data_IF_211301114397
#
_entry.id   IF_211301114397
#
_cell.length_a   1.000
_cell.length_b   1.000
_cell.length_c   1.000
_cell.angle_alpha   90.00
_cell.angle_beta   90.00
_cell.angle_gamma   90.00
#
_symmetry.space_group_name_H-M   'P 1'
#
loop_
_entity.id
_entity.type
_entity.pdbx_description
1 polymer ?
#
# COMPACT_ATOMS: atom_id res chain seq x y z
N UNK A 1 -8.87 -11.83 6.12
CA UNK A 1 -9.90 -11.57 5.97
C UNK A 1 -11.00 -11.64 7.19
N UNK A 2 -10.99 -13.31 7.51
CA UNK A 2 -12.02 -13.56 8.80
C UNK A 2 -12.32 -12.62 10.13
N UNK A 3 -13.64 -12.63 10.66
CA UNK A 3 -14.87 -13.50 10.18
C UNK A 3 -15.79 -13.24 9.09
N UNK A 4 -15.26 -12.18 8.17
CA UNK A 4 -16.16 -11.78 7.28
C UNK A 4 -16.24 -12.45 5.87
N UNK A 5 -14.73 -12.73 5.71
CA UNK A 5 -14.41 -13.82 4.13
C UNK A 5 -13.87 -14.89 4.88
N UNK A 6 -14.29 -15.98 4.75
CA UNK A 6 -13.63 -17.36 4.62
C UNK A 6 -13.10 -18.07 3.60
N UNK A 7 -12.15 -18.87 3.57
CA UNK A 7 -11.47 -19.20 2.18
C UNK A 7 -12.47 -20.08 1.81
N UNK A 8 -12.49 -20.11 0.65
CA UNK A 8 -13.17 -20.62 -0.11
C UNK A 8 -14.90 -19.95 -0.51
N UNK A 9 -14.74 -18.74 -0.27
CA UNK A 9 -15.85 -17.94 -0.41
C UNK A 9 -15.68 -17.35 -2.10
N UNK A 10 -17.39 -17.52 -2.48
CA UNK A 10 -17.08 -16.39 -3.39
C UNK A 10 -17.77 -15.18 -3.28
N UNK A 11 -16.75 -14.53 -4.37
CA UNK A 11 -17.31 -13.11 -3.99
C UNK A 11 -17.75 -12.42 -5.31
N UNK A 12 -18.74 -11.44 -5.33
CA UNK A 12 -19.19 -10.35 -6.41
C UNK A 12 -18.48 -9.15 -6.10
N UNK A 13 -17.50 -8.60 -6.98
CA UNK A 13 -16.19 -7.48 -7.30
C UNK A 13 -17.29 -6.67 -8.38
N UNK A 14 -17.99 -5.45 -7.24
CA UNK A 14 -18.22 -4.27 -8.26
C UNK A 14 -16.95 -2.81 -8.91
N UNK A 15 -17.41 -3.68 -9.80
CA UNK A 15 -15.61 -2.77 -10.30
C UNK A 15 -15.85 -1.19 -11.22
N UNK A 16 -17.41 -0.87 -10.70
CA UNK A 16 -18.16 0.69 -11.20
C UNK A 16 -17.49 2.03 -10.27
N UNK A 17 -17.03 1.52 -9.26
CA UNK A 17 -16.93 2.65 -8.04
C UNK A 17 -15.29 3.12 -8.83
N UNK A 18 -14.71 2.34 -9.25
CA UNK A 18 -12.98 2.97 -9.61
C UNK A 18 -13.25 2.88 -11.37
N UNK A 19 -13.90 2.62 -11.82
CA UNK A 19 -13.93 1.83 -13.78
C UNK A 19 -13.17 0.59 -13.80
N UNK A 20 -14.03 0.25 -14.73
CA UNK A 20 -13.55 -1.30 -15.16
C UNK A 20 -12.42 -1.76 -15.86
N UNK A 21 -11.44 -2.11 -16.17
CA UNK A 21 -10.12 -2.04 -16.62
C UNK A 21 -10.34 -3.39 -18.10
N UNK A 22 -10.16 -2.43 -18.99
CA UNK A 22 -9.97 -2.91 -20.64
C UNK A 22 -8.51 -3.62 -21.05
N UNK A 23 -8.29 -4.85 -20.99
CA UNK A 23 -7.04 -5.02 -21.45
C UNK A 23 -7.35 -6.19 -22.29
N UNK A 24 -6.26 -6.34 -23.39
CA UNK A 24 -5.85 -8.22 -24.07
C UNK A 24 -5.75 -8.91 -23.34
N UNK A 25 -6.77 -9.76 -22.74
CA UNK A 25 -6.61 -11.02 -22.11
C UNK A 25 -6.12 -12.15 -22.13
N UNK A 26 -5.82 -12.62 -23.77
CA UNK A 26 -4.99 -13.60 -24.06
C UNK A 26 -3.15 -12.86 -24.03
N UNK A 27 -2.99 -11.55 -24.89
CA UNK A 27 -2.08 -10.93 -24.49
C UNK A 27 -1.55 -11.35 -23.03
N UNK A 28 -1.99 -10.86 -22.25
CA UNK A 28 -1.66 -10.50 -20.70
C UNK A 28 -1.57 -12.48 -20.06
N UNK A 29 -2.10 -13.34 -20.64
CA UNK A 29 -2.00 -14.88 -20.27
C UNK A 29 -0.85 -15.36 -21.08
N UNK A 30 -0.20 -14.62 -22.40
CA UNK A 30 0.86 -15.30 -23.20
C UNK A 30 1.94 -14.46 -22.68
N UNK A 31 1.85 -13.74 -21.55
CA UNK A 31 3.35 -12.93 -20.85
C UNK A 31 3.76 -11.75 -22.08
N UNK A 32 2.17 -11.76 -23.31
CA UNK A 32 2.87 -10.24 -23.97
C UNK A 32 2.53 -8.75 -23.18
N UNK A 33 3.09 -7.85 -24.13
CA UNK A 33 2.96 -6.86 -23.86
C UNK A 33 1.36 -6.41 -24.33
N UNK A 34 0.48 -5.46 -23.16
CA UNK A 34 -0.89 -4.83 -23.25
C UNK A 34 -0.65 -3.67 -22.29
N UNK A 35 -1.39 -3.51 -23.51
CA UNK A 35 -2.18 -1.80 -22.27
C UNK A 35 -3.09 -2.06 -21.98
N UNK A 36 -3.59 -1.31 -20.61
CA UNK A 36 -4.56 -1.77 -19.76
C UNK A 36 -5.36 0.08 -19.69
N UNK A 37 -6.90 0.05 -20.50
CA UNK A 37 -7.46 1.61 -20.46
C UNK A 37 -8.50 1.15 -19.09
N UNK A 38 -9.07 2.13 -18.46
CA UNK A 38 -9.66 2.31 -17.28
C UNK A 38 -11.05 3.05 -17.95
N UNK A 39 -11.96 2.48 -17.31
CA UNK A 39 -12.96 3.52 -17.58
C UNK A 39 -13.74 3.76 -16.87
N UNK A 40 -14.28 5.26 -16.67
CA UNK A 40 -14.63 6.03 -16.15
C UNK A 40 -15.28 5.51 -14.87
N UNK A 41 -14.72 5.77 -13.66
CA UNK A 41 -15.95 5.14 -12.23
C UNK A 41 -16.61 5.98 -11.32
N UNK A 42 -17.35 5.91 -11.05
CA UNK A 42 -18.64 6.78 -10.30
C UNK A 42 -18.43 6.41 -8.70
N UNK A 43 -17.27 6.89 -7.89
CA UNK A 43 -16.99 6.44 -6.74
C UNK A 43 -15.94 6.44 -5.90
N UNK A 44 -16.11 6.70 -4.73
CA UNK A 44 -14.68 6.75 -3.97
C UNK A 44 -14.72 5.84 -3.04
N UNK A 45 -13.63 4.99 -2.81
CA UNK A 45 -13.05 3.78 -1.47
C UNK A 45 -13.22 4.75 0.22
N UNK A 46 -13.94 4.37 1.28
CA UNK A 46 -14.25 4.39 2.00
C UNK A 46 -13.46 3.54 2.97
N UNK A 47 -13.07 4.32 4.16
CA UNK A 47 -12.18 3.08 5.12
C UNK A 47 -13.30 2.09 5.60
N UNK A 48 -12.21 1.08 5.67
CA UNK A 48 -13.10 -0.32 5.82
C UNK A 48 -13.61 -0.92 4.81
N UNK A 49 -13.51 -0.38 3.35
CA UNK A 49 -14.10 -1.14 2.22
C UNK A 49 -13.28 -2.36 2.44
N UNK A 50 -13.97 -3.27 1.79
CA UNK A 50 -12.71 -4.56 1.45
C UNK A 50 -12.67 -4.57 -0.28
N UNK A 51 -11.03 -4.22 -0.45
CA UNK A 51 -10.79 -3.82 -1.81
C UNK A 51 -10.50 -5.35 -2.45
N UNK A 52 -10.91 -5.58 -3.63
CA UNK A 52 -9.99 -6.45 -4.29
C UNK A 52 -9.25 -5.58 -5.78
N UNK A 53 -7.89 -5.53 -5.41
CA UNK A 53 -6.76 -5.61 -6.16
C UNK A 53 -5.70 -6.43 -6.52
N UNK A 54 -5.18 -5.98 -7.67
CA UNK A 54 -4.06 -6.51 -7.93
C UNK A 54 -2.71 -6.42 -7.45
N UNK A 55 -1.96 -7.67 -7.08
CA UNK A 55 -0.60 -7.10 -6.45
C UNK A 55 0.50 -6.67 -7.02
N UNK A 56 0.89 -5.82 -6.60
CA UNK A 56 1.55 -4.84 -7.58
C UNK A 56 3.11 -5.29 -7.39
N UNK A 57 3.56 -6.08 -7.26
CA UNK A 57 4.62 -6.94 -7.18
C UNK A 57 4.41 -8.62 -8.53
N UNK A 58 5.48 -8.54 -9.24
CA UNK A 58 5.69 -9.82 -9.40
C UNK A 58 6.51 -10.72 -8.50
N UNK A 59 5.81 -12.55 -9.08
CA UNK A 59 6.48 -13.47 -8.03
C UNK A 59 8.30 -12.91 -8.25
N UNK A 60 8.56 -13.14 -6.85
CA UNK A 60 9.96 -12.93 -6.37
C UNK A 60 10.54 -11.81 -7.30
N UNK A 61 9.68 -10.57 -7.27
CA UNK A 61 10.64 -9.42 -7.85
C UNK A 61 9.87 -8.33 -6.98
N UNK A 62 10.43 -8.06 -5.77
CA UNK A 62 10.09 -7.12 -4.56
C UNK A 62 10.89 -5.71 -5.03
N UNK A 63 11.82 -5.56 -5.66
CA UNK A 63 12.50 -4.14 -6.22
C UNK A 63 11.87 -3.21 -6.96
N UNK A 64 11.36 -3.81 -8.16
CA UNK A 64 9.91 -2.54 -8.61
C UNK A 64 8.51 -3.39 -8.66
N UNK A 65 7.56 -1.72 -9.07
CA UNK A 65 6.19 -2.27 -8.68
C UNK A 65 6.15 -2.24 -9.96
N UNK A 66 5.15 -4.19 -10.43
CA UNK A 66 4.89 -4.10 -11.67
C UNK A 66 3.29 -5.31 -11.33
N UNK A 67 2.72 -4.79 -11.69
CA UNK A 67 1.17 -5.32 -11.58
C UNK A 67 1.30 -6.64 -11.80
N UNK A 68 0.99 -7.56 -11.42
CA UNK A 68 0.03 -8.65 -12.02
C UNK A 68 -1.25 -8.89 -12.24
N UNK A 69 -1.25 -8.70 -13.36
CA UNK A 69 -2.50 -8.94 -13.34
C UNK A 69 -3.44 -10.10 -13.12
N UNK A 70 -2.69 -11.43 -13.08
CA UNK A 70 -3.51 -12.58 -12.71
C UNK A 70 -3.80 -13.19 -11.26
N UNK A 71 -2.91 -11.98 -10.62
CA UNK A 71 -2.81 -12.34 -8.84
C UNK A 71 -3.82 -11.23 -8.02
N UNK A 72 -5.28 -11.23 -7.72
CA UNK A 72 -5.99 -10.92 -6.77
C UNK A 72 -5.34 -10.76 -5.74
N UNK A 73 -5.79 -9.68 -4.98
CA UNK A 73 -5.41 -9.73 -3.48
C UNK A 73 -7.07 -9.13 -2.66
N UNK A 74 -7.80 -9.62 -1.70
CA UNK A 74 -9.04 -9.03 -1.41
C UNK A 74 -8.30 -8.67 0.31
N UNK A 75 -8.35 -6.94 0.25
CA UNK A 75 -7.69 -6.25 1.67
C UNK A 75 -8.72 -5.28 2.13
N UNK A 76 -9.00 -5.04 3.33
CA UNK A 76 -9.27 -3.74 3.77
C UNK A 76 -8.79 -2.53 3.45
N UNK A 77 -9.55 -1.52 3.41
CA UNK A 77 -8.84 -0.18 3.06
C UNK A 77 -9.15 0.30 4.35
N UNK A 78 -7.60 0.31 4.88
CA UNK A 78 -7.44 1.36 6.23
C UNK A 78 -7.15 2.61 6.34
N UNK A 79 -6.46 3.18 5.46
CA UNK A 79 -6.77 4.70 5.07
C UNK A 79 -6.78 4.92 3.73
N UNK A 80 -6.62 6.10 3.27
CA UNK A 80 -6.85 7.01 2.44
C UNK A 80 -6.16 8.09 1.94
N UNK A 81 -5.76 8.24 0.86
CA UNK A 81 -5.24 9.39 -0.06
C UNK A 81 -5.36 10.40 0.93
N UNK A 82 -4.02 10.95 1.35
CA UNK A 82 -4.08 12.50 2.39
C UNK A 82 -4.40 11.79 3.66
N UNK A 83 -4.35 10.87 4.12
CA UNK A 83 -4.69 10.07 5.52
C UNK A 83 -2.91 9.89 5.93
N UNK A 84 -2.91 10.36 7.39
CA UNK A 84 -1.44 9.56 7.96
C UNK A 84 -1.88 8.52 9.09
N UNK A 85 -0.97 7.18 8.73
CA UNK A 85 -1.35 6.02 9.32
C UNK A 85 -0.25 5.95 10.35
N UNK A 86 -1.05 5.37 11.68
CA UNK A 86 -0.50 5.18 12.98
C UNK A 86 -0.99 3.96 12.92
N UNK A 87 0.44 2.78 13.90
CA UNK A 87 -0.21 1.86 14.73
C UNK A 87 0.65 2.00 15.82
N UNK A 88 -0.38 2.02 17.19
CA UNK A 88 0.35 2.05 18.13
C UNK A 88 -0.44 1.50 19.12
N UNK A 89 0.65 0.13 19.81
CA UNK A 89 -0.11 -0.58 21.31
C UNK A 89 -0.49 -1.96 20.00
N UNK A 90 -0.62 -2.14 18.57
CA UNK A 90 -1.28 -2.97 18.12
C UNK A 90 -2.30 -2.56 17.31
N UNK A 91 -2.80 -1.14 17.67
CA UNK A 91 -4.05 -0.30 17.30
C UNK A 91 -3.97 0.39 16.17
N UNK A 92 -4.67 0.51 15.21
CA UNK A 92 -4.78 1.50 14.15
C UNK A 92 -5.07 2.61 13.91
N UNK A 93 -4.43 3.96 14.28
CA UNK A 93 -5.08 5.19 14.14
C UNK A 93 -4.92 5.60 12.66
N UNK A 94 -5.65 6.60 12.14
CA UNK A 94 -5.63 8.12 11.20
C UNK A 94 -5.53 9.03 12.05
N UNK A 95 -4.55 9.96 11.75
CA UNK A 95 -4.50 11.27 12.39
C UNK A 95 -5.60 12.21 12.25
N UNK A 96 -5.99 12.59 13.27
CA UNK A 96 -7.30 13.57 13.10
C UNK A 96 -8.52 12.83 12.92
N UNK A 97 -8.63 11.52 12.79
CA UNK A 97 -9.97 10.87 12.82
C UNK A 97 -10.10 10.08 13.79
N UNK A 98 -11.38 9.62 14.88
CA UNK A 98 -11.59 8.87 15.31
C UNK A 98 -12.62 7.69 15.21
N UNK A 99 -12.81 7.46 13.65
CA UNK A 99 -12.95 6.67 13.48
C UNK A 99 -12.46 5.18 13.61
N UNK A 100 -13.12 4.18 14.01
CA UNK A 100 -12.75 2.66 14.15
C UNK A 100 -12.31 2.03 13.04
N UNK A 101 -10.72 1.81 12.79
CA UNK A 101 -10.34 1.47 11.31
C UNK A 101 -9.71 -0.16 11.36
N UNK A 102 -10.33 -0.67 10.29
CA UNK A 102 -9.41 -2.16 10.57
C UNK A 102 -10.40 -3.40 11.42
N UNK A 103 -10.32 -4.57 11.87
CA UNK A 103 -10.84 -5.59 12.70
C UNK A 103 -9.90 -5.23 13.84
N UNK A 104 -10.94 -4.87 14.47
CA UNK A 104 -10.99 -4.45 16.12
C UNK A 104 -10.26 -5.89 16.81
N UNK A 105 -10.99 -7.13 16.82
CA UNK A 105 -10.30 -7.95 17.26
C UNK A 105 -9.44 -8.57 17.16
N UNK A 106 -8.88 -8.30 15.73
CA UNK A 106 -7.57 -8.78 15.59
C UNK A 106 -6.50 -7.90 16.17
N UNK A 107 -6.19 -6.72 16.22
CA UNK A 107 -6.16 -5.43 16.34
C UNK A 107 -5.83 -6.01 18.28
N UNK A 108 -6.72 -6.15 19.18
CA UNK A 108 -6.74 -6.90 20.47
C UNK A 108 -5.80 -8.08 20.49
N UNK A 109 -5.88 -8.95 19.52
CA UNK A 109 -5.41 -10.06 19.68
C UNK A 109 -3.77 -10.00 19.83
N UNK A 110 -3.44 -9.27 18.22
CA UNK A 110 -1.87 -8.80 18.22
C UNK A 110 -1.56 -7.58 19.59
N UNK A 111 -2.09 -6.87 19.99
CA UNK A 111 -1.78 -6.23 20.95
C UNK A 111 -0.99 -6.82 22.27
N UNK A 112 -2.23 -7.93 22.61
CA UNK A 112 -1.86 -9.04 23.80
C UNK A 112 -1.09 -9.85 23.61
N UNK A 113 -0.13 -10.49 22.24
CA UNK A 113 0.22 -11.53 22.05
C UNK A 113 1.62 -11.38 22.43
N UNK A 114 2.29 -12.24 23.40
CA UNK A 114 3.15 -11.84 23.89
C UNK A 114 4.51 -12.36 22.69
N UNK A 115 4.45 -13.94 22.41
CA UNK A 115 5.24 -14.35 21.45
C UNK A 115 4.82 -14.60 19.59
N UNK A 116 5.01 -13.39 18.92
CA UNK A 116 4.69 -13.45 17.81
C UNK A 116 5.29 -14.36 17.06
N UNK A 117 6.49 -14.56 17.52
CA UNK A 117 6.87 -15.85 16.60
C UNK A 117 6.64 -17.20 16.55
N UNK A 118 5.96 -17.47 17.71
CA UNK A 118 5.68 -18.63 17.99
C UNK A 118 4.49 -19.05 17.18
N UNK A 119 3.79 -17.94 17.07
CA UNK A 119 1.88 -18.01 16.33
C UNK A 119 2.42 -18.11 14.60
N UNK A 120 3.56 -17.83 14.17
CA UNK A 120 4.14 -17.72 13.16
C UNK A 120 3.60 -16.58 12.43
N UNK A 121 3.65 -15.33 13.38
CA UNK A 121 3.53 -14.18 13.31
C UNK A 121 4.46 -13.03 12.54
N UNK A 122 4.91 -12.35 11.67
CA UNK A 122 6.11 -11.93 11.31
C UNK A 122 6.06 -10.51 12.01
N UNK A 123 6.58 -10.10 13.50
CA UNK A 123 6.81 -8.86 13.75
C UNK A 123 7.30 -7.51 13.12
N UNK A 124 8.43 -7.45 11.95
CA UNK A 124 9.08 -6.50 11.09
C UNK A 124 7.90 -6.40 10.46
N UNK A 125 7.53 -4.90 9.79
CA UNK A 125 6.78 -4.65 8.40
C UNK A 125 7.78 -3.69 7.57
N UNK A 126 6.92 -3.63 6.61
CA UNK A 126 7.56 -2.65 5.47
C UNK A 126 7.47 -1.35 5.79
N UNK A 127 8.97 -0.53 5.66
CA UNK A 127 9.63 -1.28 4.63
C UNK A 127 10.87 -2.03 5.09
N UNK A 128 11.10 -2.56 6.20
CA UNK A 128 12.25 -3.68 6.64
C UNK A 128 13.14 -3.01 6.71
N UNK A 129 12.68 -1.18 7.10
CA UNK A 129 14.25 -0.35 7.37
C UNK A 129 14.11 -0.36 9.05
N UNK A 130 15.60 -0.71 9.41
CA UNK A 130 16.30 -0.68 10.60
C UNK A 130 16.15 0.59 11.52
N UNK A 131 15.88 1.64 10.58
CA UNK A 131 16.39 2.97 11.48
C UNK A 131 14.57 3.40 11.85
N UNK A 132 13.87 3.08 11.10
CA UNK A 132 12.22 3.41 11.74
C UNK A 132 11.83 2.36 12.65
N UNK A 133 12.33 1.06 12.66
CA UNK A 133 12.17 0.53 13.73
C UNK A 133 10.18 -0.43 13.74
N UNK A 134 9.72 0.05 12.84
CA UNK A 134 8.65 0.10 12.35
C UNK A 134 8.20 -1.69 12.60
N UNK A 135 7.27 -2.15 13.38
CA UNK A 135 6.44 -3.47 13.32
C UNK A 135 5.24 -3.28 13.12
N UNK A 136 4.49 -4.63 13.76
CA UNK A 136 2.78 -4.89 13.90
C UNK A 136 1.97 -3.96 15.02
N UNK A 137 3.06 -4.06 16.01
CA UNK A 137 2.69 -2.83 17.49
C UNK A 137 3.28 -1.37 17.22
N UNK A 138 4.11 -1.32 16.77
CA UNK A 138 4.35 0.36 16.41
C UNK A 138 4.59 0.67 15.09
N UNK A 139 3.79 1.39 14.12
CA UNK A 139 3.87 1.95 13.31
C UNK A 139 3.84 3.16 12.61
N UNK A 140 4.46 3.61 12.05
CA UNK A 140 4.13 5.23 11.20
C UNK A 140 4.67 6.22 12.04
N UNK A 141 4.51 7.47 12.22
CA UNK A 141 3.60 8.13 10.49
C UNK A 141 4.01 7.49 9.75
N UNK A 142 2.55 6.92 8.95
CA UNK A 142 2.57 7.06 7.38
C UNK A 142 2.27 7.72 6.69
N UNK A 143 2.17 8.93 5.96
CA UNK A 143 1.64 9.88 5.13
C UNK A 143 0.74 9.13 3.95
N UNK A 144 -0.39 8.76 3.73
CA UNK A 144 -0.75 7.91 2.37
C UNK A 144 -0.52 9.43 1.41
N UNK A 145 0.08 9.76 0.21
CA UNK A 145 -0.32 10.14 -0.81
C UNK A 145 -1.35 10.63 -1.34
N UNK A 146 -1.52 11.78 -1.64
CA UNK A 146 -2.80 11.86 -2.49
C UNK A 146 -2.76 12.83 -3.31
N UNK A 147 -3.29 13.31 -4.31
CA UNK A 147 -2.99 13.82 -5.93
C UNK A 147 -3.16 15.40 -5.26
N UNK A 148 -1.92 15.94 -5.98
CA UNK A 148 -1.86 17.51 -6.20
C UNK A 148 -0.98 17.89 -4.74
N UNK A 149 -0.58 16.79 -3.77
CA UNK A 149 0.32 16.89 -2.42
C UNK A 149 1.40 16.69 -2.93
N UNK A 150 2.17 17.73 -2.18
CA UNK A 150 3.83 18.00 -2.05
C UNK A 150 4.19 17.31 -1.07
N UNK A 151 5.36 16.57 -1.39
CA UNK A 151 5.74 15.73 -0.42
C UNK A 151 7.13 15.93 -0.32
N UNK A 152 7.74 16.40 1.22
CA UNK A 152 9.09 16.78 1.23
C UNK A 152 9.77 15.68 1.15
N UNK A 153 10.97 15.63 0.32
CA UNK A 153 11.68 13.79 0.31
C UNK A 153 12.99 14.35 0.99
N UNK A 154 13.11 14.08 2.55
CA UNK A 154 13.74 13.27 3.52
C UNK A 154 14.48 12.47 2.96
N UNK A 155 15.43 11.21 3.65
CA UNK A 155 15.95 10.24 3.77
C UNK A 155 14.82 9.06 4.01
N UNK A 156 14.12 8.98 5.20
CA UNK A 156 13.03 8.31 5.49
C UNK A 156 11.66 8.46 4.51
N UNK A 157 11.29 9.35 4.01
CA UNK A 157 10.29 9.61 3.16
C UNK A 157 10.63 9.51 1.43
N UNK A 158 12.08 9.06 1.45
CA UNK A 158 12.61 8.61 0.28
C UNK A 158 12.64 6.85 -0.22
N UNK A 159 12.79 6.26 1.08
CA UNK A 159 12.95 4.83 1.99
C UNK A 159 11.63 4.47 1.13
N UNK A 160 10.27 5.13 1.91
CA UNK A 160 9.22 4.84 1.51
C UNK A 160 8.64 4.66 0.26
N UNK A 161 8.71 6.07 -0.58
CA UNK A 161 8.10 6.21 -1.87
C UNK A 161 9.08 5.81 -2.61
N UNK A 162 10.71 5.68 -2.85
CA UNK A 162 10.98 5.49 -4.00
C UNK A 162 11.08 4.41 -5.21
N UNK A 163 10.02 3.15 -4.78
CA UNK A 163 9.37 2.48 -5.60
C UNK A 163 8.33 3.47 -6.10
N UNK A 164 7.46 3.35 -5.54
CA UNK A 164 6.07 4.71 -6.27
C UNK A 164 6.32 5.38 -6.87
N UNK A 165 7.35 6.09 -6.74
CA UNK A 165 7.66 6.99 -7.44
C UNK A 165 8.90 6.96 -8.78
N UNK A 166 9.72 5.23 -8.68
CA UNK A 166 9.77 4.68 -9.96
C UNK A 166 8.99 4.28 -11.14
N UNK A 167 7.95 3.74 -10.54
CA UNK A 167 6.66 3.27 -10.63
C UNK A 167 6.15 4.00 -11.59
N UNK A 168 5.51 5.28 -11.08
CA UNK A 168 5.01 6.48 -12.09
C UNK A 168 5.69 7.52 -12.97
N UNK A 169 7.09 7.46 -12.50
CA UNK A 169 8.09 7.91 -13.43
C UNK A 169 8.72 7.44 -14.81
N UNK A 170 8.50 6.29 -14.43
CA UNK A 170 8.84 5.05 -15.06
C UNK A 170 10.00 4.89 -15.49
N UNK A 171 10.87 5.56 -14.35
CA UNK A 171 12.11 5.44 -14.64
C UNK A 171 13.18 5.41 -12.86
N UNK A 172 13.89 4.23 -12.95
CA UNK A 172 14.67 3.94 -11.68
C UNK A 172 15.48 5.00 -11.23
N UNK A 173 14.96 5.76 -9.91
CA UNK A 173 15.70 6.50 -8.92
C UNK A 173 16.54 5.90 -8.14
N UNK A 174 18.05 6.09 -9.44
CA UNK A 174 19.56 5.85 -8.71
C UNK A 174 19.86 6.43 -7.22
N UNK A 175 19.82 6.13 -6.47
CA UNK A 175 20.48 6.39 -4.76
C UNK A 175 21.44 7.23 -4.80
N UNK A 176 22.52 7.54 -5.75
CA UNK A 176 23.67 8.13 -5.81
C UNK A 176 23.34 9.93 -5.99
N UNK A 177 22.12 10.05 -7.04
CA UNK A 177 21.26 10.99 -6.63
C UNK A 177 20.60 12.24 -6.20
N UNK A 178 20.73 11.41 -5.05
CA UNK A 178 19.89 12.04 -3.65
C UNK A 178 21.03 11.96 -2.45
N UNK A 179 22.54 11.68 -2.33
CA UNK A 179 23.26 11.99 -1.41
C UNK A 179 24.23 13.92 -1.88
N UNK A 180 23.76 14.16 -2.77
CA UNK A 180 24.19 15.27 -3.32
C UNK A 180 22.77 16.61 -3.12
N UNK A 181 22.07 16.02 -3.39
CA UNK A 181 21.03 16.93 -2.49
C UNK A 181 20.06 17.13 -1.26
N UNK A 182 20.91 16.74 -0.44
CA UNK A 182 20.33 16.32 1.11
C UNK A 182 21.00 17.57 1.88
N UNK A 183 21.70 19.19 1.22
CA UNK A 183 22.39 20.19 1.53
C UNK A 183 21.26 20.98 1.10
N UNK A 184 20.97 21.07 0.02
CA UNK A 184 20.12 22.10 -0.49
C UNK A 184 18.39 22.01 -0.56
N UNK A 185 17.84 22.33 0.45
CA UNK A 185 15.71 22.76 -0.01
C UNK A 185 15.64 22.84 -1.72
N UNK A 186 15.72 21.88 -1.85
CA UNK A 186 15.11 21.62 -3.51
C UNK A 186 13.45 21.31 -3.03
N UNK A 187 12.56 22.11 -3.57
CA UNK A 187 11.25 21.47 -3.70
C UNK A 187 10.47 20.68 -5.07
N UNK A 188 11.21 19.43 -4.06
CA UNK A 188 10.83 18.25 -5.71
C UNK A 188 9.35 17.98 -5.21
N UNK A 189 8.41 18.54 -6.00
CA UNK A 189 7.31 18.47 -5.79
C UNK A 189 6.54 16.95 -6.59
N UNK A 190 6.34 16.05 -6.27
CA UNK A 190 5.78 14.81 -6.76
C UNK A 190 3.98 15.07 -6.79
N UNK A 191 3.64 14.78 -8.14
CA UNK A 191 1.81 15.09 -8.25
C UNK A 191 2.16 13.65 -8.22
N UNK A 192 1.01 13.33 -7.12
CA UNK A 192 0.23 11.77 -7.46
C UNK A 192 -0.76 12.23 -7.85
#
# INVERSE_FOLDING_TARGET
MEPVLKDGDRILVNKMIKGARLFNVFAALDNEDFTIHRMPGWGNFKRNDILVFNFPYQQNRWDSIRMDVMQYYVKRCIALPGDTLEIRGGFYKIRGCNEQVGNYQAQQYIANLQHPKQHGIVFGTFPYNKQLKWNIREFGPLPVPQKGHVVEMDRTTYHLYKQLIGWEQGKEIASERWTGVIGRQSDFSISF
#
